data_IF_499483506109
#
_entry.id   IF_499483506109
#
_cell.length_a   1.000
_cell.length_b   1.000
_cell.length_c   1.000
_cell.angle_alpha   90.00
_cell.angle_beta   90.00
_cell.angle_gamma   90.00
#
_symmetry.space_group_name_H-M   'P 1'
#
loop_
_entity.id
_entity.type
_entity.pdbx_description
1 polymer ?
#
# COMPACT_ATOMS: atom_id res chain seq x y z
N UNK A 1 -11.38 -18.31 10.36
CA UNK A 1 -11.52 -18.51 11.65
C UNK A 1 -13.05 -19.02 11.98
N UNK A 2 -13.40 -17.90 12.23
CA UNK A 2 -14.77 -18.33 12.75
C UNK A 2 -16.35 -18.97 11.37
N UNK A 3 -15.37 -19.66 10.57
CA UNK A 3 -16.40 -20.83 9.83
C UNK A 3 -15.63 -22.49 10.32
N UNK A 4 -14.53 -22.15 10.77
CA UNK A 4 -13.63 -23.22 11.42
C UNK A 4 -14.82 -23.41 12.95
N UNK A 5 -14.41 -23.02 13.38
CA UNK A 5 -15.10 -22.88 15.07
C UNK A 5 -17.25 -23.11 14.80
N UNK A 6 -17.22 -22.93 13.88
CA UNK A 6 -18.90 -22.94 13.55
C UNK A 6 -18.55 -24.53 13.00
N UNK A 7 -18.09 -25.15 11.92
CA UNK A 7 -17.69 -26.37 11.92
C UNK A 7 -17.65 -27.33 13.02
N UNK A 8 -17.20 -26.94 14.15
CA UNK A 8 -16.94 -27.70 15.37
C UNK A 8 -17.84 -27.39 16.30
N UNK A 9 -19.21 -27.08 15.92
CA UNK A 9 -20.80 -26.85 16.50
C UNK A 9 -20.37 -25.64 17.65
N UNK A 10 -19.28 -24.84 17.67
CA UNK A 10 -19.45 -23.59 18.83
C UNK A 10 -20.26 -22.32 18.09
N UNK A 11 -21.03 -21.87 18.48
CA UNK A 11 -21.77 -20.59 18.03
C UNK A 11 -21.29 -19.50 18.67
N UNK A 12 -20.29 -19.04 17.51
CA UNK A 12 -19.56 -17.89 17.48
C UNK A 12 -20.17 -17.11 17.10
N UNK A 13 -19.94 -15.57 17.19
CA UNK A 13 -19.96 -14.06 16.51
C UNK A 13 -18.44 -13.65 15.77
N UNK A 14 -18.99 -13.32 14.88
CA UNK A 14 -17.37 -12.79 14.00
C UNK A 14 -17.04 -11.89 14.93
N UNK A 15 -17.52 -10.72 15.31
CA UNK A 15 -16.90 -9.98 16.37
C UNK A 15 -16.24 -10.55 17.30
N UNK A 16 -17.10 -11.72 18.36
CA UNK A 16 -15.96 -12.47 19.19
C UNK A 16 -14.62 -13.13 18.73
N UNK A 17 -14.91 -13.65 17.45
CA UNK A 17 -13.70 -14.11 16.76
C UNK A 17 -12.20 -13.18 17.24
N UNK A 18 -13.03 -11.69 16.38
CA UNK A 18 -12.11 -10.94 16.27
C UNK A 18 -11.49 -10.14 16.97
N UNK A 19 -12.21 -9.93 18.22
CA UNK A 19 -11.71 -9.54 19.76
C UNK A 19 -10.53 -10.61 20.41
N UNK A 20 -11.03 -12.09 20.18
CA UNK A 20 -10.32 -13.00 21.07
C UNK A 20 -8.87 -12.89 19.79
N UNK A 21 -8.85 -12.67 18.80
CA UNK A 21 -7.37 -12.76 17.92
C UNK A 21 -7.06 -11.62 18.27
N UNK A 22 -7.34 -10.40 18.05
CA UNK A 22 -7.15 -9.49 18.14
C UNK A 22 -6.28 -9.41 20.03
N UNK A 23 -6.99 -9.80 21.15
CA UNK A 23 -6.15 -10.19 22.22
C UNK A 23 -5.16 -10.80 22.17
N UNK A 24 -5.29 -12.13 21.77
CA UNK A 24 -4.26 -13.13 21.58
C UNK A 24 -3.05 -12.37 20.51
N UNK A 25 -3.10 -11.48 19.90
CA UNK A 25 -2.08 -11.10 18.76
C UNK A 25 -2.08 -11.71 17.43
N UNK A 26 -3.36 -12.64 17.26
CA UNK A 26 -3.41 -13.65 15.99
C UNK A 26 -3.76 -12.98 14.55
N UNK A 27 -2.98 -13.07 13.55
CA UNK A 27 -3.71 -12.10 12.44
C UNK A 27 -3.93 -13.31 11.63
N UNK A 28 -5.21 -12.82 10.90
CA UNK A 28 -5.34 -13.64 9.61
C UNK A 28 -4.75 -13.90 8.64
N UNK A 29 -4.50 -15.44 8.67
CA UNK A 29 -3.19 -15.36 6.89
C UNK A 29 -3.73 -14.86 5.80
N UNK A 30 -3.27 -14.32 5.46
CA UNK A 30 -3.58 -13.51 4.14
C UNK A 30 -3.16 -14.39 3.23
N UNK A 31 -3.85 -15.32 2.14
CA UNK A 31 -3.12 -16.30 1.43
C UNK A 31 -2.72 -15.37 -0.12
N UNK A 32 -1.28 -14.50 -0.27
CA UNK A 32 -0.74 -14.09 -1.42
C UNK A 32 0.34 -13.86 -0.98
N UNK A 33 1.41 -13.75 -1.73
CA UNK A 33 2.52 -13.40 -1.99
C UNK A 33 2.63 -12.00 -1.93
N UNK A 34 3.34 -11.22 -0.91
CA UNK A 34 3.37 -9.75 -1.13
C UNK A 34 4.66 -9.66 -2.13
N UNK A 35 4.18 -8.89 -3.44
CA UNK A 35 5.03 -8.94 -4.64
C UNK A 35 5.56 -7.89 -3.86
N UNK A 36 6.55 -7.88 -3.53
CA UNK A 36 7.78 -7.50 -3.68
C UNK A 36 8.58 -6.65 -4.94
N UNK A 37 8.24 -5.65 -5.78
CA UNK A 37 8.06 -5.18 -6.86
C UNK A 37 9.93 -4.77 -7.05
N UNK A 38 10.72 -4.19 -6.03
CA UNK A 38 11.63 -3.23 -6.08
C UNK A 38 12.26 -3.41 -4.96
N UNK A 39 13.47 -3.86 -4.64
CA UNK A 39 14.28 -4.18 -3.94
C UNK A 39 15.49 -2.59 -4.01
N UNK A 40 15.66 -1.77 -3.52
CA UNK A 40 16.49 -0.55 -4.07
C UNK A 40 17.85 -0.88 -3.91
N UNK A 41 18.29 -0.54 -4.69
CA UNK A 41 20.06 -0.95 -5.16
C UNK A 41 20.38 0.76 -4.49
N UNK A 42 20.96 0.22 -3.30
CA UNK A 42 21.60 1.35 -2.37
C UNK A 42 22.76 1.79 -3.13
N UNK A 43 23.35 1.24 -3.98
CA UNK A 43 24.60 1.71 -5.20
C UNK A 43 24.46 2.43 -6.45
N UNK A 44 22.90 2.65 -6.61
CA UNK A 44 22.45 3.17 -7.93
C UNK A 44 22.49 4.72 -7.54
N UNK A 45 23.09 5.38 -8.40
CA UNK A 45 23.19 7.19 -8.63
C UNK A 45 21.48 7.37 -8.15
N UNK A 46 21.78 7.45 -7.14
CA UNK A 46 20.12 8.93 -7.29
C UNK A 46 19.68 10.17 -7.76
N UNK A 47 18.85 9.77 -8.71
CA UNK A 47 18.35 11.01 -9.05
C UNK A 47 18.49 12.17 -8.01
N UNK A 48 19.18 13.28 -8.48
CA UNK A 48 19.17 14.22 -7.62
C UNK A 48 17.97 15.38 -7.29
N UNK A 49 17.50 15.19 -5.88
CA UNK A 49 16.39 16.02 -5.46
C UNK A 49 16.24 17.52 -5.91
N UNK A 50 15.92 18.07 -6.88
CA UNK A 50 15.87 19.17 -7.46
C UNK A 50 15.36 20.39 -6.85
N UNK A 51 14.22 19.25 -5.72
CA UNK A 51 13.12 20.67 -5.42
C UNK A 51 13.66 20.84 -3.66
N UNK A 52 14.54 19.33 -2.90
CA UNK A 52 14.92 19.15 -1.49
C UNK A 52 13.58 19.00 -0.89
N UNK A 53 12.81 18.56 -1.24
CA UNK A 53 11.11 18.26 -1.23
C UNK A 53 10.09 19.64 0.03
N UNK A 54 10.57 20.89 -0.95
CA UNK A 54 10.15 22.00 -1.06
C UNK A 54 9.26 22.20 -2.24
N UNK A 55 8.27 21.76 -2.04
CA UNK A 55 6.58 21.99 -3.25
C UNK A 55 6.12 23.27 -2.47
N UNK A 56 6.37 24.43 -2.25
CA UNK A 56 6.17 25.34 -2.42
C UNK A 56 6.58 26.47 -3.43
N UNK A 57 5.83 26.80 -4.53
CA UNK A 57 6.22 27.60 -5.67
C UNK A 57 5.23 28.54 -5.83
N UNK A 58 6.50 29.71 -6.07
CA UNK A 58 6.14 31.04 -5.97
C UNK A 58 5.08 31.48 -7.18
N UNK A 59 5.52 30.69 -8.06
CA UNK A 59 3.73 31.06 -9.64
C UNK A 59 3.35 29.65 -9.77
N UNK A 60 2.39 29.04 -10.78
CA UNK A 60 1.95 28.24 -11.55
C UNK A 60 3.68 27.45 -12.46
N UNK A 61 2.98 26.33 -12.69
CA UNK A 61 3.96 25.80 -13.55
C UNK A 61 5.66 26.07 -12.85
N UNK A 62 6.01 26.18 -12.27
CA UNK A 62 7.64 25.91 -11.29
C UNK A 62 7.54 24.42 -10.72
N UNK A 63 6.65 23.61 -10.26
CA UNK A 63 6.99 22.95 -9.21
C UNK A 63 5.89 21.81 -9.66
N UNK A 64 6.32 20.35 -10.16
CA UNK A 64 5.40 19.50 -10.73
C UNK A 64 5.51 18.43 -9.95
N UNK A 65 4.39 17.67 -9.49
CA UNK A 65 4.44 16.60 -8.69
C UNK A 65 3.63 15.34 -9.40
N UNK A 66 4.19 13.98 -9.93
CA UNK A 66 3.62 13.14 -10.34
C UNK A 66 3.64 11.83 -9.41
N UNK A 67 2.45 11.56 -9.41
CA UNK A 67 1.98 10.46 -8.46
C UNK A 67 2.23 8.84 -9.30
N UNK A 68 3.04 7.72 -9.32
CA UNK A 68 2.49 6.92 -9.60
C UNK A 68 1.78 5.56 -9.15
N UNK A 69 0.76 5.51 -9.49
CA UNK A 69 -0.18 4.54 -8.73
C UNK A 69 -0.16 3.14 -9.25
N UNK A 70 1.08 1.74 -8.91
CA UNK A 70 0.91 0.43 -8.90
C UNK A 70 -0.67 0.16 -8.90
N UNK A 71 -1.59 -0.66 -10.30
CA UNK A 71 -2.58 -1.00 -10.01
C UNK A 71 -2.27 -2.75 -10.41
N UNK A 72 -2.61 -3.49 -9.78
CA UNK A 72 -2.54 -4.96 -10.10
C UNK A 72 -3.67 -5.18 -10.86
N UNK A 73 -3.17 -6.13 -11.87
CA UNK A 73 -3.53 -6.99 -13.69
C UNK A 73 -3.59 -8.06 -13.41
N UNK A 74 -4.67 -8.94 -14.22
CA UNK A 74 -4.49 -9.84 -14.41
C UNK A 74 -3.12 -10.45 -15.07
N UNK A 75 -2.61 -9.59 -15.93
CA UNK A 75 -1.44 -9.97 -16.73
C UNK A 75 -0.27 -9.29 -16.11
N UNK A 76 -0.52 -8.70 -14.67
CA UNK A 76 1.24 -8.15 -13.97
C UNK A 76 0.58 -6.77 -13.01
N UNK A 77 1.52 -6.26 -13.06
CA UNK A 77 1.78 -4.60 -12.55
C UNK A 77 1.57 -3.75 -13.83
N UNK A 78 0.36 -2.76 -13.65
CA UNK A 78 -0.03 -1.57 -14.68
C UNK A 78 0.82 -0.32 -13.90
N UNK A 79 1.68 0.28 -14.38
CA UNK A 79 1.95 1.65 -13.99
C UNK A 79 1.12 2.78 -14.49
N UNK A 80 0.45 3.50 -13.88
CA UNK A 80 -0.35 4.77 -14.23
C UNK A 80 0.24 5.98 -13.54
N UNK A 81 0.22 6.99 -14.45
CA UNK A 81 0.94 8.38 -13.95
C UNK A 81 -0.65 8.84 -14.10
N UNK A 82 -0.61 9.41 -12.86
CA UNK A 82 -1.62 11.09 -13.02
C UNK A 82 -0.74 12.36 -12.67
N UNK A 83 -0.50 12.75 -13.83
CA UNK A 83 0.27 13.78 -14.46
C UNK A 83 -1.13 15.41 -13.67
N UNK A 84 -0.50 15.95 -12.72
CA UNK A 84 -1.13 16.96 -12.18
C UNK A 84 -0.43 18.27 -11.38
N UNK A 85 -0.59 19.56 -11.93
CA UNK A 85 -0.10 20.76 -11.43
C UNK A 85 -0.53 20.74 -9.86
N UNK A 86 1.06 21.21 -9.26
CA UNK A 86 0.71 20.96 -8.02
C UNK A 86 -0.20 22.59 -7.57
N UNK A 87 -1.39 22.70 -7.09
CA UNK A 87 -1.96 23.73 -6.81
C UNK A 87 -1.67 24.51 -5.59
N UNK A 88 -1.72 25.49 -5.72
CA UNK A 88 -0.98 26.54 -4.78
C UNK A 88 -0.87 26.60 -3.20
#
# INVERSE_FOLDING_TARGET
MTALLRRHDLPVSKRQVDRLMRELGFNGLVRGKGVWTMVPDLNAARAPDLLDRDLAAVAPNRCWVADFTYVRTWAGIDRRAADGPVAT
#
